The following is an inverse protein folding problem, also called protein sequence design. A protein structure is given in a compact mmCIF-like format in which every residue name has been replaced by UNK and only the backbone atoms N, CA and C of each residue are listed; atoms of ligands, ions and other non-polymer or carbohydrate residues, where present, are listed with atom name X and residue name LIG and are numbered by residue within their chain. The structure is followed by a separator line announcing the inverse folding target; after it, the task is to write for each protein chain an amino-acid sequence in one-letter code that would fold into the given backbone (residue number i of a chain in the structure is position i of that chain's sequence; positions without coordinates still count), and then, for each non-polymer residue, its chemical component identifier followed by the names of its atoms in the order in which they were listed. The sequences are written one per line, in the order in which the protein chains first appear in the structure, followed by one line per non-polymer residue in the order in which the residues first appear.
data_IF_984044788790
#
_entry.id   IF_984044788790
#
_cell.length_a   1.000
_cell.length_b   1.000
_cell.length_c   1.000
_cell.angle_alpha   90.00
_cell.angle_beta   90.00
_cell.angle_gamma   90.00
#
_symmetry.space_group_name_H-M   'P 1'
#
loop_
_entity.id
_entity.type
_entity.pdbx_description
1 polymer ?
#
# COMPACT_ATOMS: atom_id res chain seq x y z
N UNK A 1 12.82 8.98 7.74
CA UNK A 1 12.03 8.78 8.65
C UNK A 1 10.84 10.09 8.99
N UNK A 2 11.24 11.33 8.48
CA UNK A 2 10.46 12.42 8.90
C UNK A 2 9.33 12.85 7.97
N UNK A 3 9.48 12.28 6.59
CA UNK A 3 8.52 12.35 5.79
C UNK A 3 7.23 11.43 6.04
N UNK A 4 7.52 10.04 6.29
CA UNK A 4 6.35 9.43 6.52
C UNK A 4 5.64 9.30 8.21
N UNK A 5 6.61 10.06 8.96
CA UNK A 5 6.01 10.75 10.28
C UNK A 5 4.91 11.74 10.08
N UNK A 6 5.55 12.70 9.12
CA UNK A 6 4.55 14.26 8.85
C UNK A 6 3.36 13.27 8.24
N UNK A 7 3.25 12.48 7.22
CA UNK A 7 2.02 11.97 6.12
C UNK A 7 1.18 11.36 7.27
N UNK A 8 2.14 10.22 8.60
CA UNK A 8 0.97 10.79 9.22
C UNK A 8 0.24 11.21 9.98
N UNK A 9 0.58 12.34 10.15
CA UNK A 9 -0.16 12.92 10.81
C UNK A 9 -0.93 13.65 10.27
N UNK A 10 -0.49 14.09 8.70
CA UNK A 10 -1.62 14.31 7.88
C UNK A 10 -2.55 13.66 7.90
N UNK A 11 -2.41 12.07 7.69
CA UNK A 11 -3.59 11.12 7.21
C UNK A 11 -4.60 11.45 9.42
N UNK A 12 -4.19 11.17 9.85
CA UNK A 12 -4.73 11.50 11.32
C UNK A 12 -5.42 12.95 11.07
N UNK A 13 -5.19 13.69 10.99
CA UNK A 13 -5.90 15.63 10.69
C UNK A 13 -7.27 14.89 9.51
N UNK A 14 -6.62 14.49 8.39
CA UNK A 14 -7.42 14.22 7.50
C UNK A 14 -9.11 13.27 7.95
N UNK A 15 -8.43 12.09 8.81
CA UNK A 15 -9.28 11.07 9.09
C UNK A 15 -10.20 12.13 10.54
N UNK A 16 -10.00 13.28 11.09
CA UNK A 16 -10.83 13.80 12.08
C UNK A 16 -11.55 14.81 11.32
N UNK A 17 -10.94 15.63 10.18
CA UNK A 17 -11.31 16.48 9.59
C UNK A 17 -13.40 15.88 8.62
N UNK A 18 -13.09 14.40 8.30
CA UNK A 18 -13.76 13.80 7.77
C UNK A 18 -14.67 12.71 8.32
N UNK A 19 -14.65 13.25 10.01
CA UNK A 19 -15.11 12.15 10.90
C UNK A 19 -15.11 10.55 10.47
N UNK A 20 -14.00 10.28 9.57
CA UNK A 20 -13.44 8.76 9.47
C UNK A 20 -12.50 8.50 10.67
N UNK A 21 -12.87 7.07 10.95
CA UNK A 21 -11.99 6.74 11.86
C UNK A 21 -10.37 6.27 11.45
N UNK A 22 -8.79 6.25 11.93
CA UNK A 22 -8.15 6.13 11.81
C UNK A 22 -8.38 4.42 11.79
N UNK A 23 -7.33 3.91 10.41
CA UNK A 23 -7.00 2.40 10.32
C UNK A 23 -6.17 2.24 11.09
N UNK A 24 -5.95 0.82 11.25
CA UNK A 24 -5.13 0.32 12.62
C UNK A 24 -4.51 -0.49 11.92
N UNK A 25 -3.13 -1.09 12.36
CA UNK A 25 -2.71 -2.19 11.95
C UNK A 25 -2.95 -3.45 12.94
N UNK A 26 -3.52 -4.37 12.61
CA UNK A 26 -4.59 -5.93 12.59
C UNK A 26 -3.94 -7.02 12.28
N UNK A 27 -4.24 -8.24 12.86
CA UNK A 27 -3.75 -9.55 12.40
C UNK A 27 -3.01 -10.32 13.18
N UNK A 28 -2.98 -9.98 14.79
CA UNK A 28 -2.42 -10.77 15.53
C UNK A 28 -1.02 -9.65 15.71
N UNK A 29 -0.50 -10.77 17.14
CA UNK A 29 1.12 -10.12 17.97
C UNK A 29 2.18 -9.22 16.38
N UNK A 30 1.87 -9.80 15.23
CA UNK A 30 2.95 -9.43 14.52
C UNK A 30 2.11 -8.23 13.44
N UNK A 31 0.91 -8.00 13.73
CA UNK A 31 0.07 -7.31 12.56
C UNK A 31 0.42 -7.10 11.41
N UNK A 32 0.18 -8.70 10.73
CA UNK A 32 -0.03 -9.42 9.27
C UNK A 32 -0.60 -8.64 8.43
N UNK A 33 -1.68 -7.23 9.38
CA UNK A 33 -3.06 -7.14 8.20
C UNK A 33 -2.06 -5.38 8.35
N UNK A 34 -1.02 -4.57 8.06
CA UNK A 34 -1.07 -2.64 8.04
C UNK A 34 -1.67 -1.99 6.88
N UNK A 35 -2.63 -1.79 6.89
CA UNK A 35 -3.88 -1.12 6.59
C UNK A 35 -3.47 0.37 7.47
N UNK A 36 -2.86 0.66 8.07
CA UNK A 36 -2.45 1.94 8.84
C UNK A 36 -1.48 2.01 7.89
N UNK A 37 0.10 1.85 8.07
CA UNK A 37 1.08 1.81 7.20
C UNK A 37 1.18 1.76 5.80
N UNK A 38 -0.47 1.17 4.97
CA UNK A 38 -0.52 1.31 3.97
C UNK A 38 -1.03 2.61 3.10
N UNK A 39 -2.01 2.80 4.27
CA UNK A 39 -2.59 4.25 3.99
C UNK A 39 -1.52 5.57 4.39
N UNK A 40 -0.84 5.32 5.37
CA UNK A 40 0.75 6.66 5.81
C UNK A 40 1.04 6.69 4.00
N UNK A 41 1.50 5.76 3.62
CA UNK A 41 2.27 5.22 2.09
C UNK A 41 1.71 6.14 1.47
N UNK A 42 0.51 5.70 1.44
CA UNK A 42 -0.37 6.13 0.43
C UNK A 42 -0.43 7.63 0.63
N UNK A 43 -0.99 8.26 1.40
CA UNK A 43 -0.76 9.85 2.24
C UNK A 43 0.52 10.68 1.48
N UNK A 44 1.75 9.96 1.62
CA UNK A 44 3.13 10.35 1.43
C UNK A 44 3.40 10.53 0.00
N UNK A 45 2.89 9.30 -0.89
CA UNK A 45 2.85 9.43 -1.98
C UNK A 45 1.86 10.99 -2.90
N UNK A 46 0.94 10.47 -2.68
CA UNK A 46 -0.15 11.86 -2.69
C UNK A 46 0.25 13.29 -2.33
N UNK A 47 0.97 13.23 -1.48
CA UNK A 47 1.81 14.52 -0.80
C UNK A 47 2.35 14.99 -1.71
N UNK A 48 3.44 14.15 -2.39
CA UNK A 48 4.71 13.91 -2.96
C UNK A 48 4.33 14.64 -4.49
N UNK A 49 2.91 13.98 -4.97
CA UNK A 49 2.64 14.20 -6.11
C UNK A 49 2.01 15.09 -6.09
N UNK A 50 0.91 16.13 -5.23
CA UNK A 50 0.34 17.70 -5.03
C UNK A 50 1.70 18.54 -4.66
N UNK A 51 3.17 17.80 -4.83
CA UNK A 51 3.54 18.77 -4.45
C UNK A 51 5.24 19.23 -5.76
N UNK A 52 4.38 18.09 -6.58
CA UNK A 52 5.34 17.93 -8.31
C UNK A 52 6.80 17.20 -7.25
N UNK A 53 7.02 16.73 -6.34
CA UNK A 53 7.84 16.31 -6.01
C UNK A 53 8.09 14.65 -6.56
N UNK A 54 9.34 14.24 -6.46
CA UNK A 54 9.57 12.54 -7.88
C UNK A 54 9.05 11.82 -6.97
N UNK A 55 8.36 10.53 -7.35
CA UNK A 55 7.62 9.87 -6.80
C UNK A 55 8.65 8.51 -6.42
N UNK A 56 8.63 7.95 -5.32
CA UNK A 56 9.28 6.67 -4.84
C UNK A 56 9.10 5.28 -6.08
N UNK A 57 9.90 4.96 -6.98
CA UNK A 57 9.47 3.57 -7.14
C UNK A 57 9.15 2.21 -6.55
N UNK A 58 9.49 2.32 -5.63
CA UNK A 58 9.36 0.76 -4.44
C UNK A 58 9.34 1.41 -3.37
N UNK A 59 8.40 0.32 -2.62
CA UNK A 59 8.38 0.83 -1.23
C UNK A 59 8.55 -0.96 -0.71
N UNK A 60 9.59 -1.01 0.12
CA UNK A 60 10.28 -2.39 0.76
C UNK A 60 9.99 -2.62 2.24
N UNK A 61 9.21 -3.46 2.98
CA UNK A 61 8.77 -3.86 3.79
C UNK A 61 9.57 -4.77 4.60
N UNK A 62 9.95 -5.23 5.96
CA UNK A 62 10.64 -6.50 6.30
C UNK A 62 9.65 -6.40 7.30
N UNK A 63 9.01 -8.23 7.37
CA UNK A 63 8.31 -8.75 8.57
C UNK A 63 9.00 -9.66 9.19
N UNK A 64 9.27 -9.51 10.18
CA UNK A 64 9.74 -10.59 11.28
C UNK A 64 8.48 -11.39 11.77
N UNK A 65 8.06 -12.23 11.92
CA UNK A 65 7.00 -13.09 12.14
C UNK A 65 6.97 -14.49 13.40
N UNK A 66 6.45 -14.99 13.73
CA UNK A 66 6.67 -15.79 14.89
C UNK A 66 7.85 -15.06 16.08
N UNK A 67 8.14 -16.41 16.97
CA UNK A 67 9.62 -16.17 17.71
C UNK A 67 10.88 -16.06 16.98
N UNK A 68 11.76 -15.50 17.70
CA UNK A 68 13.25 -15.50 17.22
C UNK A 68 13.62 -17.03 16.73
N UNK A 69 14.03 -17.41 16.25
CA UNK A 69 14.97 -18.91 15.50
C UNK A 69 15.67 -19.26 16.77
N UNK A 70 16.46 -18.69 17.10
CA UNK A 70 17.26 -18.80 18.36
C UNK A 70 17.54 -17.74 19.73
N UNK A 71 17.58 -17.99 20.56
CA UNK A 71 17.96 -16.56 21.81
C UNK A 71 19.06 -15.69 21.04
N UNK A 72 19.05 -14.70 20.80
CA UNK A 72 19.58 -13.06 20.80
C UNK A 72 19.07 -13.39 18.97
N UNK A 73 18.41 -14.02 18.35
CA UNK A 73 18.57 -13.89 17.00
C UNK A 73 17.52 -12.73 16.25
N UNK A 74 18.31 -11.65 15.71
CA UNK A 74 17.52 -10.68 14.62
C UNK A 74 16.81 -11.63 13.49
N UNK A 75 16.73 -13.04 13.62
CA UNK A 75 15.78 -13.44 12.94
C UNK A 75 14.83 -14.37 12.87
N UNK A 76 13.49 -14.50 12.60
CA UNK A 76 12.40 -15.02 13.09
C UNK A 76 12.06 -16.29 12.43
N UNK A 77 11.22 -17.32 12.87
CA UNK A 77 11.12 -18.86 12.12
C UNK A 77 10.55 -17.84 10.62
N UNK A 78 9.95 -17.06 10.74
CA UNK A 78 9.18 -16.62 9.12
C UNK A 78 9.87 -15.15 9.05
N UNK A 79 10.52 -15.29 8.36
CA UNK A 79 10.83 -13.82 7.77
C UNK A 79 10.21 -13.67 5.94
N UNK A 80 9.75 -12.31 6.21
CA UNK A 80 9.19 -12.35 4.49
C UNK A 80 9.77 -10.72 3.98
N UNK A 81 9.83 -10.06 3.19
CA UNK A 81 10.32 -8.97 2.73
C UNK A 81 8.92 -8.65 1.66
N UNK A 82 8.35 -7.92 1.98
CA UNK A 82 7.49 -7.80 0.45
C UNK A 82 7.79 -6.11 -0.10
N UNK A 83 7.89 -6.38 -1.44
CA UNK A 83 8.05 -4.94 -2.50
C UNK A 83 6.94 -4.95 -3.35
N UNK A 84 6.48 -3.16 -3.25
CA UNK A 84 5.83 -2.68 -4.20
C UNK A 84 6.24 -2.19 -5.10
N UNK A 85 6.18 -2.32 -5.97
CA UNK A 85 6.93 -1.17 -7.07
C UNK A 85 5.43 -0.48 -7.52
N UNK A 86 5.92 0.68 -8.19
CA UNK A 86 5.05 1.68 -8.64
C UNK A 86 5.59 2.08 -9.77
N UNK A 87 4.34 1.69 -10.84
CA UNK A 87 4.71 1.65 -11.96
C UNK A 87 5.08 3.17 -12.85
N UNK A 88 6.48 3.30 -13.72
CA UNK A 88 6.60 4.42 -14.40
C UNK A 88 5.58 4.38 -15.18
N UNK A 89 5.00 5.38 -15.80
CA UNK A 89 3.91 5.89 -16.40
C UNK A 89 5.16 6.68 -17.77
N UNK A 90 5.99 5.22 -18.13
CA UNK A 90 6.75 6.19 -19.06
C UNK A 90 5.99 6.96 -19.99
N UNK A 91 6.72 8.15 -20.60
CA UNK A 91 5.86 9.24 -21.19
C UNK A 91 6.11 8.45 -22.49
N UNK A 92 4.86 8.47 -22.77
CA UNK A 92 4.50 7.69 -24.51
C UNK A 92 4.53 8.95 -25.04
N UNK A 93 5.98 9.62 -25.59
CA UNK A 93 5.87 10.46 -25.99
C UNK A 93 4.98 10.28 -27.53
N UNK A 94 4.13 11.26 -27.42
CA UNK A 94 2.88 11.83 -28.31
C UNK A 94 3.22 11.98 -29.87
N UNK A 95 2.84 10.81 -30.79
CA UNK A 95 2.97 10.47 -32.05
C UNK A 95 1.56 9.83 -32.08
N UNK A 96 0.69 11.00 -32.79
CA UNK A 96 -0.77 10.67 -33.54
C UNK A 96 -0.38 9.34 -34.17
N UNK A 97 -1.45 8.41 -33.97
CA UNK A 97 -2.00 7.58 -34.69
C UNK A 97 -3.28 7.71 -34.74
N UNK A 98 -4.65 7.81 -35.45
CA UNK A 98 -5.61 8.26 -35.22
C UNK A 98 -6.28 6.41 -35.61
N UNK A 99 -7.03 5.53 -34.85
CA UNK A 99 -7.75 4.53 -35.88
C UNK A 99 -8.90 3.84 -34.46
N UNK A 100 -9.73 3.56 -34.48
CA UNK A 100 -10.96 2.95 -33.71
C UNK A 100 -10.61 1.32 -33.70
N UNK A 101 -10.51 0.64 -32.62
CA UNK A 101 -10.91 -0.96 -33.06
C UNK A 101 -11.30 -0.95 -31.30
N UNK A 102 -12.70 -1.75 -31.13
CA UNK A 102 -13.04 -2.34 -29.98
C UNK A 102 -12.36 -3.32 -29.61
N UNK A 103 -12.29 -3.91 -28.35
CA UNK A 103 -11.84 -5.01 -27.90
C UNK A 103 -12.15 -5.15 -26.18
N UNK A 104 -13.32 -6.09 -26.14
CA UNK A 104 -12.97 -6.05 -24.66
C UNK A 104 -12.31 -6.48 -24.02
N UNK A 105 -11.84 -6.48 -22.76
CA UNK A 105 -10.89 -6.89 -21.71
C UNK A 105 -11.78 -7.00 -19.96
N UNK A 106 -12.76 -7.84 -20.16
CA UNK A 106 -12.96 -8.86 -18.84
C UNK A 106 -12.43 -8.24 -17.32
N UNK A 107 -12.61 -8.10 -16.90
CA UNK A 107 -12.67 -8.06 -15.06
C UNK A 107 -12.86 -9.41 -14.96
N UNK A 108 -11.99 -9.96 -14.16
CA UNK A 108 -11.48 -11.08 -13.35
C UNK A 108 -11.34 -10.58 -12.40
N UNK A 109 -12.56 -10.49 -11.60
CA UNK A 109 -12.48 -9.93 -9.44
C UNK A 109 -13.70 -10.76 -9.58
N UNK A 110 -13.35 -11.98 -8.37
CA UNK A 110 -13.70 -12.81 -7.87
C UNK A 110 -14.65 -12.24 -7.18
N UNK A 111 -15.76 -11.70 -6.69
CA UNK A 111 -16.81 -12.11 -5.83
C UNK A 111 -16.73 -12.94 -5.50
N UNK A 112 -16.51 -13.28 -3.97
CA UNK A 112 -16.79 -14.19 -3.40
C UNK A 112 -18.11 -13.69 -2.37
N UNK A 113 -19.02 -13.70 -3.13
CA UNK A 113 -20.53 -13.46 -2.11
C UNK A 113 -20.62 -14.48 -1.02
N UNK A 114 -20.47 -14.51 0.17
CA UNK A 114 -21.05 -15.49 1.32
C UNK A 114 -22.24 -15.21 1.39
N UNK A 115 -23.29 -16.18 0.95
CA UNK A 115 -24.85 -16.58 1.30
C UNK A 115 -24.46 -17.76 1.51
N UNK A 116 -24.98 -18.44 2.75
CA UNK A 116 -25.29 -19.62 3.25
C UNK A 116 -26.23 -19.30 4.52
N UNK A 117 -27.44 -18.97 4.22
CA UNK A 117 -28.50 -19.63 5.54
C UNK A 117 -29.13 -21.05 5.28
N UNK A 118 -28.28 -21.87 6.12
CA UNK A 118 -28.86 -23.12 6.81
C UNK A 118 -29.39 -22.77 7.95
#
# INVERSE_FOLDING_TARGET
MAEVSKAFATLQVSCQLTGLQLPQNTGGPDKARRELDCKVIETLHGYRKDHGMPDYDSVRAFFPEDECLYPDAGFRKRNHVQICAFGVQKQRHSMSWVAPFSLTFALVFGIKSCSSTL
#
